data_IF_673186569032
#
_entry.id   IF_673186569032
#
_cell.length_a   1.000
_cell.length_b   1.000
_cell.length_c   1.000
_cell.angle_alpha   90.00
_cell.angle_beta   90.00
_cell.angle_gamma   90.00
#
_symmetry.space_group_name_H-M   'P 1'
#
loop_
_entity.id
_entity.type
_entity.pdbx_description
1 polymer ?
#
# COMPACT_ATOMS: atom_id res chain seq x y z
N UNK A 1 -3.55 -16.47 -2.31
CA UNK A 1 -4.12 -17.72 -2.64
C UNK A 1 -4.45 -18.31 -1.03
N UNK A 2 -3.46 -18.29 -0.46
CA UNK A 2 -3.67 -19.16 0.85
C UNK A 2 -4.39 -18.17 1.59
N UNK A 3 -4.15 -17.05 1.52
CA UNK A 3 -4.59 -16.51 2.97
C UNK A 3 -6.54 -15.76 2.54
N UNK A 4 -6.93 -15.51 1.44
CA UNK A 4 -8.24 -15.61 0.93
C UNK A 4 -9.03 -17.11 1.53
N UNK A 5 -8.49 -18.51 0.85
CA UNK A 5 -8.63 -19.75 1.39
C UNK A 5 -8.61 -19.94 2.83
N UNK A 6 -7.61 -19.67 3.89
CA UNK A 6 -7.57 -19.49 5.28
C UNK A 6 -9.35 -19.12 5.74
N UNK A 7 -9.76 -17.88 5.76
CA UNK A 7 -10.38 -16.80 5.64
C UNK A 7 -11.45 -17.65 5.42
N UNK A 8 -12.25 -17.47 4.11
CA UNK A 8 -13.19 -18.42 3.19
C UNK A 8 -13.21 -19.79 4.27
N UNK A 9 -12.88 -20.64 4.59
CA UNK A 9 -12.93 -21.93 5.32
C UNK A 9 -12.84 -21.65 6.87
N UNK A 10 -12.74 -20.67 7.25
CA UNK A 10 -12.64 -20.27 8.59
C UNK A 10 -14.03 -20.59 9.57
N UNK A 11 -14.53 -21.38 10.18
CA UNK A 11 -15.67 -21.60 11.03
C UNK A 11 -15.48 -22.32 12.02
N UNK A 12 -13.69 -21.80 12.42
CA UNK A 12 -13.63 -22.48 13.89
C UNK A 12 -14.36 -21.42 14.99
N UNK A 13 -14.06 -21.84 16.29
CA UNK A 13 -14.25 -21.63 17.11
C UNK A 13 -13.15 -19.80 17.62
N UNK A 14 -11.97 -20.29 17.36
CA UNK A 14 -10.73 -19.16 17.59
C UNK A 14 -10.82 -17.84 16.65
N UNK A 15 -11.07 -17.10 16.91
CA UNK A 15 -10.98 -15.49 16.28
C UNK A 15 -10.21 -15.66 14.79
N UNK A 16 -10.77 -15.20 14.26
CA UNK A 16 -10.04 -15.23 12.48
C UNK A 16 -8.57 -14.20 13.03
N UNK A 17 -8.85 -13.15 13.36
CA UNK A 17 -7.48 -12.16 13.47
C UNK A 17 -6.58 -13.38 14.43
N UNK A 18 -6.63 -14.76 15.36
CA UNK A 18 -5.46 -14.68 15.95
C UNK A 18 -5.27 -15.70 15.05
N UNK A 19 -5.45 -16.66 14.17
CA UNK A 19 -5.44 -17.35 13.04
C UNK A 19 -4.85 -16.69 12.01
N UNK A 20 -4.84 -15.28 11.36
CA UNK A 20 -3.99 -14.83 10.43
C UNK A 20 -3.03 -14.36 11.15
N UNK A 21 -2.46 -13.66 12.33
CA UNK A 21 -1.72 -13.39 12.79
C UNK A 21 -0.69 -14.02 13.11
N UNK A 22 -1.19 -15.72 13.45
CA UNK A 22 -0.64 -16.92 13.77
C UNK A 22 0.25 -17.06 12.71
N UNK A 23 -0.69 -16.93 11.85
CA UNK A 23 0.24 -17.26 10.02
C UNK A 23 1.01 -16.10 9.72
N UNK A 24 0.76 -14.91 10.13
CA UNK A 24 2.19 -13.87 10.01
C UNK A 24 2.90 -13.73 10.35
N UNK A 25 3.13 -14.03 11.87
CA UNK A 25 4.39 -14.20 12.29
C UNK A 25 5.15 -15.32 12.15
N UNK A 26 4.28 -17.03 12.01
CA UNK A 26 4.88 -17.75 11.59
C UNK A 26 5.77 -17.45 10.32
N UNK A 27 5.09 -16.86 8.78
CA UNK A 27 5.77 -16.71 7.65
C UNK A 27 7.06 -15.43 8.21
N UNK A 28 6.63 -14.27 8.79
CA UNK A 28 7.74 -13.24 9.01
C UNK A 28 8.42 -13.45 9.61
N UNK A 29 8.53 -14.89 10.84
CA UNK A 29 9.49 -14.87 11.79
C UNK A 29 10.55 -15.99 10.80
N UNK A 30 10.19 -17.43 10.20
CA UNK A 30 10.82 -17.69 8.89
C UNK A 30 11.78 -16.69 7.74
N UNK A 31 10.97 -16.10 7.43
CA UNK A 31 11.76 -15.05 6.30
C UNK A 31 13.21 -14.55 6.90
N UNK A 32 12.65 -13.87 8.15
CA UNK A 32 13.78 -13.13 8.86
C UNK A 32 15.07 -14.35 9.38
N UNK A 33 14.76 -15.35 9.60
CA UNK A 33 15.74 -16.54 9.72
C UNK A 33 16.36 -17.06 8.67
N UNK A 34 15.79 -16.82 6.98
CA UNK A 34 16.64 -17.27 6.31
C UNK A 34 17.39 -15.68 5.82
N UNK A 35 16.75 -14.60 5.65
CA UNK A 35 17.40 -13.43 5.80
C UNK A 35 17.21 -12.11 6.67
N UNK A 36 17.88 -12.27 7.24
CA UNK A 36 17.76 -10.80 8.14
C UNK A 36 17.33 -9.63 7.95
N UNK A 37 16.18 -9.11 8.37
CA UNK A 37 15.58 -7.66 7.58
C UNK A 37 14.77 -6.60 8.73
N UNK A 38 14.87 -5.60 8.85
CA UNK A 38 14.29 -4.51 9.68
C UNK A 38 12.88 -4.96 8.64
N UNK A 39 12.24 -3.74 9.52
CA UNK A 39 10.75 -2.96 8.97
C UNK A 39 11.04 -1.33 9.66
N UNK A 40 10.71 -0.45 8.54
CA UNK A 40 11.16 0.76 8.68
C UNK A 40 9.73 1.15 8.92
N UNK A 41 9.55 1.96 9.82
CA UNK A 41 7.63 2.32 9.59
C UNK A 41 7.46 3.93 10.17
N UNK A 42 6.90 4.05 8.93
CA UNK A 42 6.39 5.58 9.23
C UNK A 42 5.49 6.52 10.51
N UNK A 43 5.85 6.69 11.15
CA UNK A 43 4.96 7.26 12.66
C UNK A 43 3.96 8.23 12.57
N UNK A 44 3.74 9.10 11.49
CA UNK A 44 3.12 10.22 11.26
C UNK A 44 2.05 10.16 11.03
N UNK A 45 1.28 9.35 11.23
CA UNK A 45 -0.31 8.90 11.28
C UNK A 45 -0.29 8.59 12.38
N UNK A 46 0.50 8.45 13.33
CA UNK A 46 0.33 8.35 15.17
C UNK A 46 1.11 6.67 15.25
N UNK A 47 1.47 6.38 16.34
CA UNK A 47 2.46 5.55 16.44
C UNK A 47 1.82 4.39 16.88
N UNK A 48 0.69 4.15 17.66
CA UNK A 48 -0.01 3.13 18.47
C UNK A 48 -0.35 2.44 17.24
N UNK A 49 -1.42 3.15 16.12
CA UNK A 49 -1.80 2.15 14.91
C UNK A 49 -0.84 1.91 13.93
N UNK A 50 0.16 2.38 13.45
CA UNK A 50 1.43 1.81 13.04
C UNK A 50 2.01 0.63 13.59
N UNK A 51 2.32 0.91 14.67
CA UNK A 51 2.78 -0.19 15.46
C UNK A 51 2.11 -1.66 15.95
N UNK A 52 0.92 -1.48 16.02
CA UNK A 52 -0.26 -2.65 15.24
C UNK A 52 0.36 -2.74 13.86
N UNK A 53 -0.02 -2.32 13.35
CA UNK A 53 -0.10 -2.81 11.92
C UNK A 53 1.35 -4.05 11.48
N UNK A 54 2.50 -3.07 12.23
CA UNK A 54 3.66 -3.96 11.85
C UNK A 54 3.90 -5.26 12.85
N UNK A 55 3.22 -5.03 13.97
CA UNK A 55 3.51 -6.12 14.87
C UNK A 55 2.28 -7.44 14.64
N UNK A 56 0.97 -6.66 13.90
CA UNK A 56 0.52 -8.22 13.52
C UNK A 56 0.82 -8.82 12.39
N UNK A 57 1.38 -7.76 11.53
CA UNK A 57 1.66 -9.08 10.17
C UNK A 57 3.28 -9.11 10.26
N UNK A 58 4.33 -8.68 11.03
CA UNK A 58 5.44 -9.07 11.12
C UNK A 58 6.41 -10.03 12.51
N UNK A 59 5.15 -9.67 13.36
CA UNK A 59 5.62 -10.12 15.13
C UNK A 59 6.87 -9.28 15.69
N UNK A 60 7.28 -9.79 16.21
CA UNK A 60 8.13 -9.00 17.29
C UNK A 60 9.87 -9.68 17.66
N UNK A 61 9.84 -10.46 16.09
CA UNK A 61 11.51 -11.08 16.43
C UNK A 61 11.88 -10.39 14.76
N UNK A 62 10.98 -9.41 13.97
CA UNK A 62 11.40 -8.80 13.20
C UNK A 62 11.69 -7.38 13.64
N UNK A 63 12.76 -6.51 13.62
CA UNK A 63 13.43 -5.29 14.04
C UNK A 63 12.17 -3.99 13.52
N UNK A 64 12.03 -3.20 14.53
CA UNK A 64 11.28 -2.31 14.09
C UNK A 64 11.94 -0.78 14.42
N UNK A 65 12.00 -0.17 13.41
CA UNK A 65 12.79 0.84 12.87
C UNK A 65 11.96 1.95 12.82
N UNK A 66 11.42 2.79 13.78
CA UNK A 66 10.29 3.83 13.31
C UNK A 66 11.06 4.91 13.05
N UNK A 67 10.05 5.78 11.70
CA UNK A 67 10.34 7.10 11.40
C UNK A 67 9.85 8.23 11.38
N UNK A 68 9.61 9.49 11.13
CA UNK A 68 9.04 10.14 11.35
C UNK A 68 8.79 10.91 9.45
N UNK A 69 7.45 10.39 9.18
CA UNK A 69 7.61 10.92 7.46
C UNK A 69 7.91 9.49 7.08
N UNK A 70 7.36 9.71 5.91
CA UNK A 70 7.87 8.57 4.32
C UNK A 70 8.76 8.44 3.75
N UNK A 71 9.80 9.53 3.72
CA UNK A 71 11.07 9.69 3.20
C UNK A 71 11.91 8.93 4.00
N UNK A 72 12.18 9.31 5.41
CA UNK A 72 13.04 8.25 5.93
C UNK A 72 12.75 7.56 5.82
N UNK A 73 11.54 6.22 6.01
CA UNK A 73 11.44 5.12 5.64
C UNK A 73 11.55 4.79 4.19
N UNK A 74 11.52 5.76 2.89
CA UNK A 74 12.51 4.98 1.93
C UNK A 74 13.82 5.66 1.33
N UNK A 75 13.92 6.56 1.70
CA UNK A 75 15.75 6.74 2.36
C UNK A 75 15.98 5.17 2.85
N UNK A 76 16.00 4.71 3.98
CA UNK A 76 16.08 3.78 4.47
C UNK A 76 16.04 2.21 3.80
N UNK A 77 14.85 1.85 3.58
CA UNK A 77 14.76 0.78 2.35
C UNK A 77 16.22 0.89 1.90
N UNK A 78 16.07 1.94 0.63
CA UNK A 78 16.83 2.03 -0.49
C UNK A 78 18.03 1.91 -0.23
N UNK A 79 18.61 2.13 1.13
CA UNK A 79 19.73 2.13 1.42
C UNK A 79 20.32 0.57 2.14
N UNK A 80 19.01 -0.46 2.45
CA UNK A 80 19.20 -1.46 2.76
C UNK A 80 19.65 -2.44 1.71
N UNK A 81 19.58 -3.66 1.75
CA UNK A 81 19.61 -4.63 0.97
C UNK A 81 18.33 -5.75 1.15
N UNK A 82 17.45 -5.56 1.71
CA UNK A 82 16.09 -5.98 2.03
C UNK A 82 14.96 -5.84 3.12
N UNK A 83 15.57 -4.51 3.23
CA UNK A 83 14.49 -3.96 4.49
C UNK A 83 13.35 -3.64 3.91
N UNK A 84 12.26 -3.77 4.75
CA UNK A 84 10.85 -3.20 4.32
C UNK A 84 10.15 -1.81 5.13
N UNK A 85 9.88 -0.89 4.09
CA UNK A 85 9.52 0.00 4.78
C UNK A 85 7.29 -0.16 4.78
N UNK A 86 7.03 0.43 5.62
CA UNK A 86 5.67 0.63 6.09
C UNK A 86 5.13 2.18 6.21
N UNK A 87 4.34 2.61 5.15
CA UNK A 87 3.99 4.09 4.52
C UNK A 87 2.32 3.66 4.58
N UNK A 88 1.50 5.04 5.41
CA UNK A 88 0.22 5.09 5.19
C UNK A 88 -0.36 4.71 3.63
N UNK A 89 -1.02 4.05 3.51
CA UNK A 89 -1.80 4.17 1.94
C UNK A 89 -3.16 5.04 1.77
N UNK A 90 -2.84 6.29 2.77
CA UNK A 90 -3.68 7.59 3.02
C UNK A 90 -2.95 8.47 2.72
N UNK A 91 -3.82 9.56 2.48
CA UNK A 91 -2.70 10.52 1.82
C UNK A 91 -2.80 11.69 3.27
N UNK A 92 -2.07 12.30 3.98
CA UNK A 92 -2.05 13.30 4.89
C UNK A 92 -2.01 14.53 4.12
N UNK A 93 -3.05 15.59 4.64
CA UNK A 93 -3.20 16.92 4.17
C UNK A 93 -1.79 17.76 4.31
N UNK A 94 -1.66 17.81 2.86
CA UNK A 94 -0.46 19.30 3.18
C UNK A 94 1.25 17.96 3.39
N UNK A 95 1.24 16.90 3.34
CA UNK A 95 2.44 16.48 2.87
C UNK A 95 2.95 16.15 1.55
N UNK A 96 4.34 16.04 1.80
CA UNK A 96 5.26 15.79 0.23
C UNK A 96 4.88 14.91 0.01
N UNK A 97 4.56 14.89 -1.56
CA UNK A 97 4.41 13.47 -2.27
C UNK A 97 5.47 12.92 -2.49
N UNK A 98 5.57 12.09 -1.38
CA UNK A 98 6.19 10.79 -1.23
C UNK A 98 6.98 9.64 -1.92
N UNK A 99 5.51 9.33 -3.32
CA UNK A 99 5.62 8.59 -3.82
C UNK A 99 6.66 8.88 -5.15
N UNK A 100 6.87 10.23 -5.39
CA UNK A 100 7.96 10.66 -6.08
C UNK A 100 9.37 9.48 -5.87
N UNK A 101 9.84 9.59 -4.83
CA UNK A 101 10.87 8.74 -4.75
C UNK A 101 10.38 7.17 -4.98
N UNK A 102 9.27 7.00 -5.36
CA UNK A 102 9.35 5.47 -5.44
C UNK A 102 9.30 5.80 -7.40
N UNK A 103 9.34 6.64 -8.29
CA UNK A 103 9.38 6.78 -10.03
C UNK A 103 10.54 6.17 -10.77
N UNK A 104 11.80 6.04 -10.18
CA UNK A 104 13.06 5.17 -10.51
C UNK A 104 13.20 3.99 -10.71
N UNK A 105 13.47 2.81 -12.21
CA UNK A 105 13.10 1.76 -12.04
C UNK A 105 13.98 1.07 -10.52
N UNK A 106 14.80 1.21 -10.13
CA UNK A 106 15.60 0.99 -9.62
C UNK A 106 15.11 1.28 -7.69
N UNK A 107 13.91 2.42 -7.64
CA UNK A 107 13.99 2.86 -6.55
C UNK A 107 12.88 1.96 -6.02
N UNK A 108 12.60 1.98 -4.54
CA UNK A 108 11.70 0.93 -3.71
C UNK A 108 10.50 1.18 -4.71
N UNK A 109 9.53 -0.14 -4.32
CA UNK A 109 7.94 -0.09 -5.10
C UNK A 109 7.35 -0.48 -3.87
N UNK A 110 6.00 0.00 -4.02
CA UNK A 110 4.85 -0.99 -3.55
C UNK A 110 4.90 -2.43 -3.63
N UNK A 111 4.86 -3.42 -2.90
CA UNK A 111 4.67 -4.68 -3.10
C UNK A 111 3.71 -5.56 -2.07
N UNK A 112 3.07 -4.66 -1.45
CA UNK A 112 1.54 -5.10 -0.75
C UNK A 112 0.92 -3.56 -0.03
N UNK A 113 -0.47 -4.27 -0.07
CA UNK A 113 -1.10 -3.13 0.80
C UNK A 113 -1.76 -4.39 1.80
N UNK A 114 -1.56 -3.40 3.17
CA UNK A 114 -1.79 -4.33 4.72
C UNK A 114 -3.30 -2.94 4.99
N UNK A 115 -4.40 -3.84 5.83
CA UNK A 115 -3.77 -5.38 5.87
C UNK A 115 -5.40 -6.14 4.70
N UNK A 116 -4.31 -7.49 4.28
CA UNK A 116 -5.11 -8.24 3.22
C UNK A 116 -6.62 -8.52 3.33
N UNK A 117 -6.69 -8.75 5.03
CA UNK A 117 -8.24 -8.93 4.91
C UNK A 117 -8.81 -7.47 5.39
N UNK A 118 -9.84 -7.08 4.27
CA UNK A 118 -10.40 -6.11 5.35
C UNK A 118 -11.71 -5.88 5.56
N UNK A 119 -11.83 -5.81 6.86
CA UNK A 119 -12.99 -5.40 7.57
C UNK A 119 -12.76 -4.52 8.49
N UNK A 120 -14.08 -3.83 9.10
CA UNK A 120 -14.16 -2.88 10.05
C UNK A 120 -13.52 -3.23 11.23
N UNK A 121 -13.52 -4.29 11.93
CA UNK A 121 -12.69 -4.75 13.13
C UNK A 121 -11.98 -5.40 13.29
N UNK A 122 -11.01 -5.04 12.43
CA UNK A 122 -9.45 -5.52 12.07
C UNK A 122 -8.68 -4.90 13.01
N UNK A 123 -8.06 -5.91 13.94
CA UNK A 123 -6.95 -5.22 14.85
C UNK A 123 -5.64 -4.18 14.54
N UNK A 124 -5.50 -4.45 13.58
CA UNK A 124 -4.44 -3.26 12.81
C UNK A 124 -5.24 -3.15 11.58
N UNK A 125 -6.42 -2.05 11.49
CA UNK A 125 -7.31 -2.18 10.66
C UNK A 125 -6.76 -0.77 10.03
N UNK A 126 -5.46 -0.10 10.06
CA UNK A 126 -4.92 0.96 9.35
C UNK A 126 -4.08 0.40 8.16
N UNK A 127 -4.88 1.22 7.07
CA UNK A 127 -4.15 0.69 5.49
C UNK A 127 -3.09 1.13 5.34
N UNK A 128 -1.73 0.29 5.28
CA UNK A 128 -0.17 0.54 4.86
C UNK A 128 0.32 -0.15 3.87
N UNK A 129 0.84 0.59 3.16
CA UNK A 129 1.31 -0.24 1.75
C UNK A 129 2.99 -0.34 2.88
N UNK A 130 3.30 -1.60 2.03
CA UNK A 130 4.62 -2.19 1.86
C UNK A 130 5.52 -2.09 1.27
N UNK A 131 6.79 -1.63 1.17
CA UNK A 131 7.77 -1.41 0.38
C UNK A 131 8.75 -1.84 -0.01
N UNK A 132 9.80 -2.42 -1.27
CA UNK A 132 10.74 -2.54 -0.70
C UNK A 132 11.89 -2.68 -2.05
N UNK A 133 13.03 -3.15 -1.93
CA UNK A 133 13.20 -2.93 -3.40
C UNK A 133 12.78 -3.88 -4.75
N UNK A 134 13.27 -3.38 -5.65
CA UNK A 134 11.89 -4.09 -7.24
C UNK A 134 12.58 -5.87 -7.18
N UNK A 135 10.95 -6.78 -6.67
CA UNK A 135 11.53 -8.18 -7.08
C UNK A 135 11.07 -8.47 -8.55
N UNK A 136 12.50 -9.05 -9.05
CA UNK A 136 12.12 -9.55 -10.23
C UNK A 136 11.24 -10.12 -11.10
N UNK A 137 10.40 -11.14 -10.52
CA UNK A 137 9.80 -12.43 -10.37
C UNK A 137 8.64 -12.66 -9.78
N UNK A 138 8.06 -12.14 -8.64
CA UNK A 138 6.99 -12.66 -8.02
C UNK A 138 6.08 -11.84 -7.76
N UNK A 139 6.23 -10.76 -7.90
CA UNK A 139 5.01 -9.44 -7.60
C UNK A 139 3.88 -10.05 -7.95
N UNK A 140 3.00 -9.77 -6.99
CA UNK A 140 0.77 -10.13 -7.08
C UNK A 140 1.05 -8.87 -7.58
N UNK A 141 0.61 -8.38 -8.76
CA UNK A 141 -0.23 -7.08 -9.06
C UNK A 141 -0.98 -7.37 -10.19
N UNK A 142 -2.13 -7.48 -8.77
CA UNK A 142 -3.40 -7.51 -9.43
C UNK A 142 -3.78 -6.11 -9.25
N UNK A 143 -3.25 -4.91 -8.54
CA UNK A 143 -3.46 -3.74 -8.58
C UNK A 143 -2.20 -3.11 -8.69
N UNK A 144 -2.06 -2.00 -9.54
CA UNK A 144 -0.85 -1.31 -10.23
C UNK A 144 -1.14 0.15 -9.40
N UNK A 145 -0.11 0.63 -8.91
CA UNK A 145 0.21 1.99 -8.44
C UNK A 145 1.02 2.65 -9.02
N UNK A 146 0.71 3.57 -9.23
CA UNK A 146 1.12 4.78 -10.25
C UNK A 146 1.20 6.09 -9.55
N UNK A 147 2.49 6.88 -10.09
CA UNK A 147 2.58 8.21 -9.86
C UNK A 147 2.60 8.92 -11.58
N UNK A 148 1.53 9.65 -11.28
CA UNK A 148 0.86 10.23 -12.95
C UNK A 148 1.37 11.94 -12.66
N UNK A 149 1.88 12.33 -13.24
CA UNK A 149 2.45 13.79 -13.75
C UNK A 149 1.38 14.54 -14.50
N UNK A 150 0.46 15.89 -14.00
CA UNK A 150 -0.60 16.11 -14.76
C UNK A 150 -0.26 17.30 -14.74
N UNK A 151 -1.01 17.99 -15.76
CA UNK A 151 -1.57 19.92 -15.74
C UNK A 151 -2.74 19.83 -16.46
N UNK A 152 -2.87 21.07 -15.89
CA UNK A 152 -4.70 21.30 -16.07
C UNK A 152 -5.65 20.55 -15.06
N UNK A 153 -4.65 20.16 -13.94
CA UNK A 153 -5.90 19.12 -12.79
C UNK A 153 -6.98 20.39 -12.37
N UNK A 154 -7.91 19.58 -12.61
CA UNK A 154 -9.21 19.76 -12.09
C UNK A 154 -9.57 19.07 -10.52
N UNK A 155 -10.34 19.65 -9.71
CA UNK A 155 -11.03 18.45 -8.54
C UNK A 155 -12.34 17.72 -8.97
N UNK A 156 -12.83 17.97 -10.64
CA UNK A 156 -13.76 17.35 -11.14
C UNK A 156 -13.09 15.93 -12.04
N UNK A 157 -11.87 15.77 -12.30
CA UNK A 157 -11.09 14.87 -12.97
C UNK A 157 -11.05 13.85 -11.85
N UNK A 158 -10.94 14.15 -10.23
CA UNK A 158 -10.86 12.91 -9.57
C UNK A 158 -11.99 12.47 -9.53
N UNK A 159 -13.42 13.02 -9.66
CA UNK A 159 -14.76 12.28 -9.60
C UNK A 159 -15.21 11.85 -11.16
N UNK A 160 -14.82 11.99 -12.10
CA UNK A 160 -14.21 11.31 -12.91
C UNK A 160 -13.88 10.13 -13.12
N UNK A 161 -12.90 10.02 -12.40
CA UNK A 161 -11.91 8.65 -12.21
C UNK A 161 -12.61 7.58 -11.23
N UNK A 162 -13.50 8.00 -10.20
CA UNK A 162 -14.25 7.13 -9.63
C UNK A 162 -14.62 5.96 -10.64
N UNK A 163 -14.63 4.69 -10.29
CA UNK A 163 -14.43 3.70 -11.03
C UNK A 163 -13.57 3.35 -12.35
N UNK A 164 -12.80 3.69 -12.72
CA UNK A 164 -12.09 3.40 -12.99
C UNK A 164 -10.69 3.12 -11.87
N UNK A 165 -10.30 3.03 -10.62
CA UNK A 165 -9.55 2.71 -9.98
C UNK A 165 -9.54 4.00 -8.66
N UNK A 166 -8.51 3.61 -7.88
CA UNK A 166 -8.51 4.56 -6.33
C UNK A 166 -7.30 5.50 -6.80
N UNK A 167 -8.20 6.63 -6.74
CA UNK A 167 -7.29 8.43 -6.80
C UNK A 167 -6.43 8.77 -5.13
N UNK A 168 -5.60 8.12 -4.76
CA UNK A 168 -4.65 7.97 -3.17
C UNK A 168 -4.64 9.39 -2.83
N UNK A 169 -3.86 9.57 -3.55
CA UNK A 169 -3.42 11.39 -3.51
C UNK A 169 -2.97 12.53 -4.41
N UNK A 170 -3.05 13.64 -4.05
CA UNK A 170 -2.57 14.51 -5.43
C UNK A 170 -1.90 15.43 -4.56
N UNK A 171 -0.81 15.97 -5.09
CA UNK A 171 0.05 16.87 -4.96
C UNK A 171 0.40 18.16 -5.63
N UNK A 172 -0.08 19.01 -5.23
CA UNK A 172 -0.02 20.42 -6.02
C UNK A 172 1.26 20.69 -6.25
N UNK A 173 1.85 20.89 -7.58
CA UNK A 173 3.49 20.51 -7.86
C UNK A 173 3.26 22.72 -7.98
N UNK A 174 4.48 23.13 -7.80
CA UNK A 174 4.18 24.54 -7.83
C UNK A 174 4.26 25.38 -9.09
N UNK A 175 3.64 25.07 -10.00
CA UNK A 175 2.88 25.72 -11.07
C UNK A 175 1.49 25.18 -11.05
N UNK A 176 1.00 26.63 -11.68
CA UNK A 176 -1.01 26.48 -11.69
C UNK A 176 -1.08 25.78 -12.47
N UNK A 177 -2.30 25.07 -11.65
CA UNK A 177 -2.98 23.17 -12.24
C UNK A 177 -1.63 22.51 -12.49
N UNK A 178 -0.58 22.50 -12.10
CA UNK A 178 0.21 21.17 -11.84
C UNK A 178 -0.16 20.46 -11.09
N UNK A 179 0.03 19.16 -11.08
CA UNK A 179 -0.58 18.06 -10.15
C UNK A 179 0.21 16.76 -10.14
N UNK A 180 0.81 16.02 -8.88
CA UNK A 180 1.20 14.48 -9.17
C UNK A 180 0.34 13.87 -8.37
N UNK A 181 0.04 12.90 -9.05
CA UNK A 181 -1.04 12.09 -8.79
C UNK A 181 -0.51 10.84 -8.21
N UNK A 182 -1.21 10.17 -7.15
CA UNK A 182 -0.89 8.92 -6.56
C UNK A 182 -1.85 8.36 -6.75
N UNK A 183 -2.06 7.01 -7.58
CA UNK A 183 -3.48 5.98 -8.55
C UNK A 183 -2.98 4.71 -7.99
N UNK A 184 -4.34 3.85 -8.11
CA UNK A 184 -3.77 2.90 -8.32
C UNK A 184 -5.08 2.40 -9.13
N UNK A 185 -4.69 1.52 -9.73
CA UNK A 185 -6.07 0.72 -10.87
C UNK A 185 -5.57 -0.58 -11.01
N UNK A 186 -6.80 -1.84 -11.36
CA UNK A 186 -6.71 -2.66 -11.36
C UNK A 186 -5.23 -2.99 -12.70
N UNK A 187 -4.91 -4.61 -12.98
CA UNK A 187 -3.24 -4.40 -13.21
C UNK A 187 -4.07 -4.38 -15.20
N UNK A 188 -3.19 -3.72 -15.94
CA UNK A 188 -3.78 -4.12 -17.55
C UNK A 188 -5.03 -3.02 -18.02
N UNK A 189 -5.33 -1.60 -17.24
CA UNK A 189 -6.61 -1.20 -17.00
C UNK A 189 -5.60 0.27 -17.03
N UNK A 190 -4.33 0.45 -16.64
CA UNK A 190 -3.40 2.12 -16.76
C UNK A 190 -4.15 2.43 -18.14
N UNK A 191 -3.92 2.69 -19.02
CA UNK A 191 -4.29 2.99 -20.34
C UNK A 191 -5.61 3.94 -20.19
N UNK A 192 -6.75 2.54 -19.91
CA UNK A 192 -7.96 3.36 -20.30
C UNK A 192 -8.46 4.54 -19.09
N UNK A 193 -7.61 4.20 -17.50
CA UNK A 193 -7.72 5.12 -16.60
C UNK A 193 -7.12 6.62 -16.93
N UNK A 194 -6.24 6.00 -17.77
CA UNK A 194 -5.46 7.54 -17.79
C UNK A 194 -6.20 8.32 -18.79
N UNK A 195 -6.73 7.27 -19.90
CA UNK A 195 -7.74 8.26 -20.71
C UNK A 195 -8.91 9.05 -20.19
N UNK A 196 -9.43 8.39 -19.03
CA UNK A 196 -10.31 8.92 -18.40
C UNK A 196 -10.12 10.63 -17.73
N UNK A 197 -8.53 10.54 -17.53
CA UNK A 197 -8.08 11.71 -16.86
C UNK A 197 -8.00 13.16 -17.80
N UNK A 198 -7.92 12.28 -19.35
CA UNK A 198 -7.74 13.40 -20.37
C UNK A 198 -8.97 13.32 -20.81
N UNK A 199 -9.88 12.97 -21.00
CA UNK A 199 -11.30 13.02 -21.44
C UNK A 199 -11.86 14.42 -20.29
N UNK A 200 -10.99 14.88 -18.69
CA UNK A 200 -11.69 14.97 -18.14
C UNK A 200 -10.93 16.54 -17.58
N UNK A 201 -10.07 16.73 -18.76
CA UNK A 201 -9.42 17.57 -19.46
C UNK A 201 -7.87 17.82 -18.98
N UNK A 202 -7.40 16.73 -18.03
CA UNK A 202 -6.42 16.76 -17.34
C UNK A 202 -5.58 16.12 -18.32
N UNK A 203 -4.15 17.18 -18.75
CA UNK A 203 -3.26 16.55 -19.28
C UNK A 203 -2.04 15.99 -18.94
N UNK A 204 -1.99 14.79 -19.58
CA UNK A 204 -0.65 13.89 -18.96
C UNK A 204 0.41 14.17 -19.16
N UNK A 205 2.09 14.54 -18.49
CA UNK A 205 3.33 14.34 -18.87
C UNK A 205 3.95 13.56 -18.61
N UNK A 206 4.06 12.62 -17.74
CA UNK A 206 4.54 11.37 -17.39
C UNK A 206 3.99 10.55 -16.45
N UNK A 207 4.16 9.23 -16.41
CA UNK A 207 3.60 8.20 -16.08
C UNK A 207 4.90 7.28 -15.43
N UNK A 208 4.32 7.16 -13.67
CA UNK A 208 5.71 6.11 -13.17
C UNK A 208 4.77 4.91 -12.32
N UNK A 209 5.71 4.25 -12.77
CA UNK A 209 5.37 2.69 -11.79
C UNK A 209 5.91 2.49 -10.73
N UNK A 210 4.97 2.69 -9.68
CA UNK A 210 5.33 3.31 -8.23
C UNK A 210 5.09 1.53 -7.23
N UNK A 211 4.81 0.24 -7.85
CA UNK A 211 4.52 -0.61 -7.32
C UNK A 211 3.29 -1.35 -7.57
N UNK A 212 2.94 -2.20 -7.07
CA UNK A 212 1.49 -3.10 -6.96
C UNK A 212 1.24 -3.81 -5.75
N UNK A 213 0.22 -4.63 -6.19
CA UNK A 213 -0.30 -5.03 -4.66
C UNK A 213 -1.70 -6.06 -4.96
N UNK A 214 -2.14 -7.04 -4.27
CA UNK A 214 -3.06 -7.77 -4.31
C UNK A 214 -4.53 -7.17 -4.25
N UNK A 215 -5.56 -7.41 -4.58
CA UNK A 215 -6.83 -7.24 -3.95
C UNK A 215 -6.85 -7.47 -2.93
N UNK A 216 -6.92 -6.63 -1.95
CA UNK A 216 -7.76 -6.74 -0.61
C UNK A 216 -8.76 -7.56 -0.59
N UNK A 217 -8.65 -8.52 0.49
CA UNK A 217 -9.93 -9.71 0.71
C UNK A 217 -11.03 -8.94 1.70
N UNK A 218 -11.78 -8.81 0.60
CA UNK A 218 -13.03 -8.32 1.86
C UNK A 218 -14.23 -9.29 2.24
N UNK A 219 -14.05 -10.12 2.80
CA UNK A 219 -15.43 -11.23 3.17
C UNK A 219 -16.55 -10.74 2.83
N UNK A 220 -17.54 -11.41 3.03
CA UNK A 220 -19.06 -11.18 2.25
C UNK A 220 -19.24 -10.91 4.02
N UNK A 221 -20.39 -9.83 3.56
CA UNK A 221 -21.28 -9.59 4.80
C UNK A 221 -22.53 -10.58 4.96
N UNK A 222 -22.12 -11.60 5.29
CA UNK A 222 -23.93 -12.96 4.98
C UNK A 222 -22.94 -13.96 6.10
N UNK A 223 -22.18 -13.41 7.11
CA UNK A 223 -22.29 -14.45 8.37
C UNK A 223 -22.39 -13.30 9.29
N UNK A 224 -23.67 -13.29 9.61
CA UNK A 224 -23.57 -13.13 11.29
C UNK A 224 -22.99 -14.01 11.90
N UNK A 225 -22.27 -13.10 13.48
CA UNK A 225 -21.31 -13.72 14.32
C UNK A 225 -22.83 -14.51 15.23
N UNK A 226 -22.09 -16.08 14.65
CA UNK A 226 -22.53 -17.08 15.55
C UNK A 226 -21.85 -17.07 16.68
N UNK A 227 -22.62 -16.75 17.74
CA UNK A 227 -22.21 -16.70 19.18
C UNK A 227 -22.02 -17.91 19.31
#
# INVERSE_FOLDING_TARGET
AMMRRLVDRHAGLLPLDTVESIWRVIISTFTYVQAPYAVHADLSVGEAPMRDSARFHFGFTTPFAPHMGPRGVIEAVEASTGDLGLLPAVALPGGDPWWLALEAPDAPKVIARLPFVERADHPAGLPVFVVSHPIADAAVTEIEVWSVHVTRWVPQAAAAFAGHGELLAASVDGAPDAAVLLMSVPAGTRDAALAVLEGASAQISSVHFAGGHAIPYRPGSGGAPRI
#
